data_IF_209715060728
#
_entry.id   IF_209715060728
#
_cell.length_a   1.000
_cell.length_b   1.000
_cell.length_c   1.000
_cell.angle_alpha   90.00
_cell.angle_beta   90.00
_cell.angle_gamma   90.00
#
_symmetry.space_group_name_H-M   'P 1'
#
loop_
_entity.id
_entity.type
_entity.pdbx_description
1 polymer ?
#
# COMPACT_ATOMS: atom_id res chain seq x y z
N UNK A 1 2.77 5.89 4.33
CA UNK A 1 4.44 6.60 4.82
C UNK A 1 4.82 8.00 4.04
N UNK A 2 4.94 9.13 4.19
CA UNK A 2 5.37 10.08 3.46
C UNK A 2 6.89 10.29 3.98
N UNK A 3 8.01 10.70 2.97
CA UNK A 3 9.25 10.83 3.03
C UNK A 3 9.79 12.37 2.27
N UNK A 4 10.70 12.96 2.81
CA UNK A 4 11.17 13.93 2.45
C UNK A 4 12.74 13.68 1.89
N UNK A 5 13.36 14.56 1.05
CA UNK A 5 14.65 14.49 1.08
C UNK A 5 15.16 15.58 2.21
N UNK A 6 16.02 15.64 2.83
CA UNK A 6 16.64 16.31 3.89
C UNK A 6 17.24 17.86 2.87
N UNK A 7 16.07 18.78 2.70
CA UNK A 7 16.47 20.15 2.29
C UNK A 7 15.55 20.80 1.48
N UNK A 8 14.21 20.48 2.05
CA UNK A 8 12.91 21.25 1.15
C UNK A 8 12.95 22.52 2.22
N UNK A 9 12.58 23.86 1.41
CA UNK A 9 12.03 24.59 1.75
C UNK A 9 10.93 24.71 2.51
N UNK A 10 10.23 25.01 3.09
CA UNK A 10 8.90 24.80 3.99
C UNK A 10 8.19 25.91 3.30
N UNK A 11 8.12 26.96 2.37
CA UNK A 11 7.25 27.79 2.25
C UNK A 11 7.09 27.94 0.65
N UNK A 12 7.68 27.35 -0.81
CA UNK A 12 7.46 27.41 -2.03
C UNK A 12 6.41 25.99 -2.47
N UNK A 13 5.11 26.46 -3.15
CA UNK A 13 4.84 24.93 -3.73
C UNK A 13 4.33 23.64 -4.05
N UNK A 14 3.83 23.32 -3.71
CA UNK A 14 3.78 21.94 -3.89
C UNK A 14 3.16 21.61 -5.24
N UNK A 15 4.31 20.73 -5.98
CA UNK A 15 3.77 20.37 -7.94
C UNK A 15 3.28 19.05 -7.09
N UNK A 16 2.58 18.47 -7.68
CA UNK A 16 2.24 16.83 -7.22
C UNK A 16 2.28 16.06 -8.65
N UNK A 17 2.72 14.87 -8.82
CA UNK A 17 3.47 14.14 -9.77
C UNK A 17 2.91 12.49 -9.55
N UNK A 18 1.56 11.81 -10.19
CA UNK A 18 1.18 11.07 -10.26
C UNK A 18 2.35 10.10 -11.11
N UNK A 19 3.00 9.77 -10.84
CA UNK A 19 4.18 8.67 -11.69
C UNK A 19 3.49 7.12 -11.52
N UNK A 20 2.66 6.68 -10.42
CA UNK A 20 1.94 5.36 -11.44
C UNK A 20 2.06 4.16 -10.64
N UNK A 21 3.55 4.12 -9.79
CA UNK A 21 3.32 2.73 -8.80
C UNK A 21 4.32 3.20 -7.16
N UNK A 22 4.24 2.61 -6.42
CA UNK A 22 5.24 3.01 -5.13
C UNK A 22 6.63 3.03 -6.05
N UNK A 23 6.99 1.91 -6.79
CA UNK A 23 8.45 1.84 -7.17
C UNK A 23 9.10 2.85 -7.79
N UNK A 24 8.09 3.20 -8.59
CA UNK A 24 8.39 4.58 -9.56
C UNK A 24 8.38 5.88 -8.65
N UNK A 25 7.59 6.04 -7.75
CA UNK A 25 8.13 7.07 -6.62
C UNK A 25 9.12 6.78 -5.63
N UNK A 26 9.50 6.10 -5.53
CA UNK A 26 11.17 5.54 -4.90
C UNK A 26 11.94 5.94 -5.71
N UNK A 27 11.76 5.80 -7.06
CA UNK A 27 13.05 5.87 -8.21
C UNK A 27 12.47 7.47 -8.10
N UNK A 28 11.72 8.23 -8.28
CA UNK A 28 11.57 9.93 -8.64
C UNK A 28 12.33 10.67 -7.49
N UNK A 29 12.22 9.95 -6.50
CA UNK A 29 12.75 10.38 -4.86
C UNK A 29 14.71 10.18 -5.10
N UNK A 30 15.03 9.34 -5.49
CA UNK A 30 16.51 8.86 -5.73
C UNK A 30 16.79 9.87 -6.81
N UNK A 31 16.10 9.75 -7.95
CA UNK A 31 16.92 10.88 -9.06
C UNK A 31 16.66 12.35 -8.71
N UNK A 32 16.11 12.57 -7.79
CA UNK A 32 15.99 14.03 -7.32
C UNK A 32 14.49 14.70 -8.28
N UNK A 33 13.49 13.92 -8.83
CA UNK A 33 12.73 14.73 -9.88
C UNK A 33 11.61 15.30 -9.00
N UNK A 34 11.85 14.80 -7.81
CA UNK A 34 10.40 14.78 -6.73
C UNK A 34 11.28 15.38 -5.55
N UNK A 35 10.93 15.70 -4.56
CA UNK A 35 11.66 16.43 -3.31
C UNK A 35 10.45 15.50 -2.01
N UNK A 36 9.96 15.01 -2.28
CA UNK A 36 8.82 14.07 -1.53
C UNK A 36 8.18 13.11 -2.02
N UNK A 37 7.73 11.82 -1.19
CA UNK A 37 7.22 10.94 -1.94
C UNK A 37 6.02 10.12 -0.95
N UNK A 38 4.64 9.25 -1.31
CA UNK A 38 3.93 8.81 -0.99
C UNK A 38 4.13 7.43 -0.79
N UNK A 39 4.63 6.18 -0.08
CA UNK A 39 4.47 4.99 -0.21
C UNK A 39 3.71 4.24 0.74
N UNK A 40 3.82 2.62 0.44
CA UNK A 40 3.63 2.14 1.39
C UNK A 40 5.02 1.43 2.23
N UNK A 41 4.63 1.50 3.18
CA UNK A 41 5.58 1.12 4.65
C UNK A 41 6.79 -0.03 4.35
N UNK A 42 6.15 -0.92 3.57
CA UNK A 42 6.29 -2.29 2.67
C UNK A 42 7.52 -2.05 1.80
N UNK A 43 7.26 -0.91 1.29
CA UNK A 43 8.20 -0.53 -0.26
C UNK A 43 9.33 -0.18 0.24
N UNK A 44 8.84 0.69 1.80
CA UNK A 44 9.87 1.45 1.70
C UNK A 44 11.02 0.68 2.75
N UNK A 45 10.81 -0.24 3.11
CA UNK A 45 11.50 -1.37 4.16
C UNK A 45 12.32 -1.85 2.82
N UNK A 46 11.67 -2.62 2.21
CA UNK A 46 12.25 -3.12 1.08
C UNK A 46 13.18 -2.38 0.37
N UNK A 47 13.29 -0.79 0.10
CA UNK A 47 14.19 0.20 -0.51
C UNK A 47 15.07 0.61 0.65
N UNK A 48 14.81 0.06 1.87
CA UNK A 48 16.51 0.53 2.67
C UNK A 48 16.77 -0.86 2.72
N UNK A 49 16.42 -1.83 2.85
CA UNK A 49 16.98 -3.70 2.57
C UNK A 49 17.91 -3.16 1.41
N UNK A 50 17.52 -2.84 0.60
CA UNK A 50 18.45 -3.01 -1.04
C UNK A 50 19.21 -2.31 -1.36
N UNK A 51 19.04 -0.74 -0.03
CA UNK A 51 20.22 0.48 -0.55
C UNK A 51 19.97 1.27 -1.35
N UNK A 52 18.43 1.32 -2.26
CA UNK A 52 18.04 2.15 -2.75
C UNK A 52 17.77 3.53 -1.97
N UNK A 53 17.64 3.27 -0.65
CA UNK A 53 17.15 4.23 0.31
C UNK A 53 18.18 4.23 1.05
N UNK A 54 18.07 5.59 2.12
CA UNK A 54 19.35 5.54 3.25
C UNK A 54 18.32 6.35 4.03
N UNK A 55 18.63 6.17 5.71
CA UNK A 55 18.99 7.06 6.89
C UNK A 55 19.61 7.70 6.97
N UNK A 56 20.23 8.25 6.42
CA UNK A 56 21.01 9.26 6.04
C UNK A 56 21.08 10.49 5.36
N UNK A 57 20.00 9.78 4.26
CA UNK A 57 19.89 10.69 3.36
C UNK A 57 18.33 11.14 3.43
N UNK A 58 17.35 10.41 3.80
CA UNK A 58 15.97 10.37 3.57
C UNK A 58 15.44 10.15 5.32
N UNK A 59 14.24 10.90 5.23
CA UNK A 59 13.61 11.00 6.43
C UNK A 59 11.93 10.51 6.44
N UNK A 60 11.81 9.49 7.12
CA UNK A 60 9.84 9.73 7.48
C UNK A 60 9.22 10.87 7.99
N UNK A 61 8.37 11.50 7.64
CA UNK A 61 7.74 12.89 8.21
C UNK A 61 6.51 12.30 8.96
N UNK A 62 5.89 11.69 8.56
CA UNK A 62 4.38 10.84 8.87
C UNK A 62 3.88 9.24 8.36
N UNK A 63 3.81 8.65 9.42
CA UNK A 63 2.81 7.34 9.28
C UNK A 63 1.23 7.47 9.47
N UNK A 64 0.77 6.67 8.70
CA UNK A 64 -0.34 7.08 8.96
C UNK A 64 -1.24 5.39 10.06
N UNK A 65 -2.01 5.50 10.76
CA UNK A 65 -2.84 4.62 10.91
C UNK A 65 -2.91 3.53 10.30
N UNK A 66 -2.75 2.30 10.79
CA UNK A 66 -3.00 1.04 9.88
C UNK A 66 -4.43 0.80 9.11
N UNK A 67 -3.59 0.37 7.81
CA UNK A 67 -5.18 0.21 6.94
C UNK A 67 -5.49 -1.10 6.54
N UNK A 68 -6.32 -1.38 5.87
CA UNK A 68 -7.10 -2.59 6.10
C UNK A 68 -6.42 -3.21 4.42
N UNK A 69 -5.72 -4.44 4.65
CA UNK A 69 -4.94 -5.31 3.57
C UNK A 69 -6.04 -4.83 2.45
N UNK A 70 -5.53 -5.68 0.87
CA UNK A 70 -5.83 -5.26 -0.41
C UNK A 70 -6.80 -6.82 -0.46
N UNK A 71 -8.59 -7.01 -0.36
CA UNK A 71 -9.07 -8.06 -0.48
C UNK A 71 -8.75 -8.94 -1.29
N UNK A 72 -9.21 -10.12 -1.36
CA UNK A 72 -9.69 -11.27 -2.48
C UNK A 72 -10.98 -10.99 -2.48
N UNK A 73 -11.49 -10.89 -3.35
CA UNK A 73 -12.45 -10.83 -3.88
C UNK A 73 -13.22 -11.61 -5.01
N UNK A 74 -14.85 -12.48 -4.44
CA UNK A 74 -14.86 -12.98 -5.58
C UNK A 74 -16.42 -12.62 -5.97
N UNK A 75 -16.71 -12.83 -7.24
CA UNK A 75 -17.87 -12.49 -8.34
C UNK A 75 -19.49 -12.80 -7.78
N UNK A 76 -20.35 -12.50 -7.12
CA UNK A 76 -21.50 -12.30 -6.39
C UNK A 76 -22.43 -13.54 -6.94
N UNK A 77 -22.49 -13.26 -8.47
CA UNK A 77 -23.30 -14.33 -9.10
C UNK A 77 -22.49 -16.12 -9.70
N UNK A 78 -21.70 -16.09 -8.54
CA UNK A 78 -20.95 -17.52 -8.62
C UNK A 78 -21.88 -18.17 -7.55
N UNK A 79 -22.06 -19.70 -7.50
CA UNK A 79 -23.05 -20.19 -6.76
C UNK A 79 -22.33 -20.45 -5.50
N UNK A 80 -22.88 -20.19 -4.52
CA UNK A 80 -22.68 -20.09 -2.87
C UNK A 80 -21.97 -21.15 -2.69
N UNK A 81 -21.93 -22.45 -2.97
CA UNK A 81 -20.80 -24.21 -2.65
C UNK A 81 -20.19 -23.24 -3.49
N UNK A 82 -19.50 -22.90 -4.13
CA UNK A 82 -18.37 -22.38 -5.47
C UNK A 82 -17.60 -21.68 -3.87
N UNK A 83 -18.33 -20.40 -3.33
CA UNK A 83 -17.55 -19.15 -2.87
C UNK A 83 -17.29 -19.96 -1.48
N UNK A 84 -18.16 -20.97 -1.07
CA UNK A 84 -17.82 -21.53 0.44
C UNK A 84 -16.22 -22.16 0.57
N UNK A 85 -16.19 -23.22 -0.82
CA UNK A 85 -15.19 -23.85 -1.32
C UNK A 85 -13.84 -22.92 -1.42
N UNK A 86 -13.85 -21.74 -2.04
CA UNK A 86 -12.59 -20.80 -1.97
C UNK A 86 -12.27 -20.44 -1.20
N UNK A 87 -13.68 -19.60 -0.25
CA UNK A 87 -12.92 -19.67 1.12
C UNK A 87 -12.55 -20.26 2.09
N UNK A 88 -12.83 -21.40 2.07
CA UNK A 88 -12.23 -22.63 2.82
C UNK A 88 -11.18 -22.45 2.41
N UNK A 89 -10.35 -23.55 1.07
CA UNK A 89 -9.71 -23.15 0.79
C UNK A 89 -8.33 -21.95 0.47
N UNK A 90 -8.63 -21.08 0.73
CA UNK A 90 -7.80 -20.02 1.48
C UNK A 90 -7.57 -19.79 3.00
N UNK A 91 -8.66 -20.01 3.29
CA UNK A 91 -7.89 -20.02 5.08
C UNK A 91 -7.45 -20.75 5.57
N UNK A 92 -7.70 -22.45 5.01
CA UNK A 92 -6.86 -23.83 5.26
C UNK A 92 -5.69 -23.56 4.78
N UNK A 93 -5.55 -22.68 3.84
CA UNK A 93 -4.11 -22.99 3.35
C UNK A 93 -2.75 -23.22 4.01
N UNK A 94 -2.11 -23.95 3.61
CA UNK A 94 -0.73 -24.25 4.54
C UNK A 94 0.46 -23.40 4.39
N UNK A 95 0.73 -22.50 5.25
CA UNK A 95 2.00 -21.62 5.72
C UNK A 95 2.79 -21.53 4.23
N UNK A 96 3.26 -20.20 3.78
CA UNK A 96 3.68 -20.06 2.74
C UNK A 96 3.33 -19.81 1.19
N UNK A 97 1.46 -20.20 1.37
CA UNK A 97 1.06 -19.76 0.56
C UNK A 97 0.81 -18.21 0.34
N UNK A 98 2.21 -17.65 -0.50
CA UNK A 98 2.00 -15.98 -0.56
C UNK A 98 0.69 -15.24 -0.90
N UNK A 99 0.94 -14.04 -0.98
CA UNK A 99 -0.11 -12.70 -1.43
C UNK A 99 -0.43 -13.20 -2.71
N UNK A 100 -1.23 -12.89 -3.43
CA UNK A 100 -1.41 -12.94 -4.90
C UNK A 100 -0.64 -11.47 -4.61
N UNK A 101 0.34 -11.71 -6.06
CA UNK A 101 1.69 -10.78 -6.38
C UNK A 101 2.92 -11.29 -5.26
N UNK A 102 3.17 -12.08 -5.13
CA UNK A 102 4.31 -12.75 -4.63
C UNK A 102 4.85 -12.54 -3.26
N UNK A 103 4.34 -11.45 -2.30
CA UNK A 103 4.52 -11.00 -0.96
C UNK A 103 5.02 -12.47 0.05
N UNK A 104 5.49 -12.34 0.76
CA UNK A 104 5.21 -13.63 2.48
C UNK A 104 3.61 -13.23 2.91
N UNK A 105 3.09 -13.88 3.09
CA UNK A 105 1.94 -14.00 4.23
C UNK A 105 2.01 -15.21 4.92
N UNK A 106 1.82 -14.94 5.92
CA UNK A 106 1.15 -16.14 7.15
C UNK A 106 0.01 -17.06 6.87
N UNK A 107 -0.59 -16.54 6.01
CA UNK A 107 -1.91 -16.89 5.87
C UNK A 107 -3.29 -16.18 5.31
N UNK A 108 -4.24 -16.13 5.21
CA UNK A 108 -5.24 -15.44 4.59
C UNK A 108 -6.23 -15.78 6.27
N UNK A 109 -6.95 -14.57 5.69
CA UNK A 109 -8.06 -14.54 7.27
C UNK A 109 -9.17 -14.13 6.62
N UNK A 110 -10.53 -14.04 6.82
CA UNK A 110 -12.12 -13.96 6.53
C UNK A 110 -11.73 -12.33 6.64
N UNK A 111 -12.21 -11.25 5.89
CA UNK A 111 -12.86 -9.94 5.78
C UNK A 111 -14.16 -10.10 5.20
N UNK A 112 -14.94 -8.61 5.98
CA UNK A 112 -16.17 -8.28 5.68
C UNK A 112 -16.49 -6.74 5.12
N UNK A 113 -17.61 -6.73 4.27
CA UNK A 113 -17.21 -5.40 3.78
C UNK A 113 -16.81 -4.46 4.74
N UNK A 114 -17.15 -4.18 5.99
CA UNK A 114 -17.69 -3.04 7.27
C UNK A 114 -16.14 -2.85 7.36
N UNK A 115 -15.15 -3.89 7.00
CA UNK A 115 -13.43 -3.80 7.44
C UNK A 115 -13.00 -2.51 6.55
N UNK A 116 -13.89 -1.74 5.92
CA UNK A 116 -13.02 -1.43 4.58
C UNK A 116 -14.11 0.36 4.69
N UNK A 117 -14.23 0.62 5.62
CA UNK A 117 -15.32 1.88 6.04
C UNK A 117 -14.31 2.77 6.44
N UNK A 118 -13.03 1.99 6.44
CA UNK A 118 -11.57 3.90 6.69
C UNK A 118 -11.79 3.56 5.80
N UNK A 119 -11.38 3.25 4.44
CA UNK A 119 -10.85 3.72 3.06
C UNK A 119 -12.08 4.64 1.93
N UNK A 120 -13.69 4.12 2.71
CA UNK A 120 -15.00 5.09 1.85
C UNK A 120 -14.37 6.61 2.77
N UNK A 121 -14.28 6.55 4.10
CA UNK A 121 -14.02 8.03 4.61
C UNK A 121 -12.85 8.86 4.02
N UNK A 122 -11.86 8.06 3.69
CA UNK A 122 -10.87 8.84 2.98
C UNK A 122 -11.30 8.95 1.35
N UNK A 123 -12.25 8.39 0.46
CA UNK A 123 -12.77 8.69 -0.73
C UNK A 123 -13.55 10.21 -1.00
N UNK A 124 -14.28 9.44 0.35
CA UNK A 124 -15.14 11.04 1.02
C UNK A 124 -14.47 12.03 1.37
N UNK A 125 -13.45 12.40 2.20
CA UNK A 125 -12.46 13.31 2.55
C UNK A 125 -12.00 14.02 1.31
N UNK A 126 -11.59 13.00 0.16
CA UNK A 126 -10.94 13.19 -1.13
C UNK A 126 -11.79 13.55 -1.90
N UNK A 127 -12.93 13.92 -1.99
CA UNK A 127 -14.01 14.20 -2.95
C UNK A 127 -14.15 13.11 -4.11
N UNK A 128 -13.57 12.17 -3.72
CA UNK A 128 -13.48 11.25 -5.28
C UNK A 128 -14.63 10.35 -5.52
N UNK A 129 -15.46 10.73 -6.33
CA UNK A 129 -16.87 10.48 -6.73
C UNK A 129 -15.87 8.77 -7.41
N UNK A 130 -17.40 7.79 -7.43
CA UNK A 130 -17.60 6.72 -8.19
C UNK A 130 -18.39 6.64 -9.57
#
# INVERSE_FOLDING_TARGET
>A
MFFIRNRVNRMSIWAIAYVGSHDKNTTALVQGKVDAIAIEEKIYQKAIESGELSSDRYTILWQSDPLPNSPLVIRSTLPDKFKLKVRKALIEAPPGLGLVGGDRASGYTSVQDEDYEPIRRIQETLGLDN
#
